data_IF_211495568472
#
_entry.id   IF_211495568472
#
_cell.length_a   1.000
_cell.length_b   1.000
_cell.length_c   1.000
_cell.angle_alpha   90.00
_cell.angle_beta   90.00
_cell.angle_gamma   90.00
#
_symmetry.space_group_name_H-M   'P 1'
#
loop_
_entity.id
_entity.type
_entity.pdbx_description
1 polymer ?
#
# COMPACT_ATOMS: atom_id res chain seq x y z
N UNK A 1 70.31 31.69 11.20
CA UNK A 1 69.23 31.37 9.52
C UNK A 1 68.81 30.69 10.86
N UNK A 2 67.36 31.06 11.23
CA UNK A 2 66.36 30.04 11.58
C UNK A 2 65.40 29.78 11.03
N UNK A 3 65.30 28.22 10.57
CA UNK A 3 64.39 27.97 9.94
C UNK A 3 62.81 27.24 10.93
N UNK A 4 61.72 27.88 10.41
CA UNK A 4 60.73 27.64 10.68
C UNK A 4 60.26 26.48 10.43
N UNK A 5 60.15 25.81 10.86
CA UNK A 5 59.39 24.44 10.05
C UNK A 5 57.72 24.83 10.81
N UNK A 6 56.80 25.10 9.41
CA UNK A 6 55.60 24.87 9.72
C UNK A 6 55.02 23.45 9.30
N UNK A 7 53.99 23.12 10.26
CA UNK A 7 53.68 21.65 10.30
C UNK A 7 52.02 22.12 10.25
N UNK A 8 51.60 22.11 9.16
CA UNK A 8 50.33 21.75 8.98
C UNK A 8 49.30 21.01 8.93
N UNK A 9 48.68 21.02 10.22
CA UNK A 9 48.12 19.95 11.12
C UNK A 9 46.52 19.80 10.58
N UNK A 10 46.23 18.57 8.97
CA UNK A 10 45.52 18.59 8.54
C UNK A 10 44.51 17.99 9.72
N UNK A 11 43.09 18.61 9.92
CA UNK A 11 42.12 18.23 11.01
C UNK A 11 41.39 17.82 9.56
N UNK A 12 41.48 16.26 9.60
CA UNK A 12 40.42 15.58 8.84
C UNK A 12 39.15 15.28 10.06
N UNK A 13 37.95 16.42 9.41
CA UNK A 13 36.66 16.05 10.08
C UNK A 13 36.49 15.01 9.21
N UNK A 14 35.73 14.21 10.03
CA UNK A 14 35.35 12.48 9.74
C UNK A 14 33.91 13.19 9.79
N UNK A 15 33.89 13.40 8.76
CA UNK A 15 31.68 13.32 8.25
C UNK A 15 31.82 11.64 8.60
N UNK A 16 30.89 11.56 9.84
CA UNK A 16 30.50 10.08 10.23
C UNK A 16 29.15 10.35 9.78
N UNK A 17 29.10 10.21 8.17
CA UNK A 17 27.71 9.88 7.72
C UNK A 17 27.11 8.73 7.89
N UNK A 18 26.05 8.87 9.08
CA UNK A 18 25.68 8.11 9.74
C UNK A 18 24.57 8.15 8.74
N UNK A 19 24.78 6.45 8.17
CA UNK A 19 23.92 6.14 7.03
C UNK A 19 23.06 5.64 7.75
N UNK A 20 21.57 6.68 7.96
CA UNK A 20 20.45 6.35 8.65
C UNK A 20 19.95 4.23 7.73
N UNK A 21 20.37 3.91 8.40
CA UNK A 21 19.80 2.01 7.66
C UNK A 21 18.40 2.61 7.60
N UNK A 22 17.90 2.40 5.81
CA UNK A 22 16.85 2.72 5.27
C UNK A 22 16.10 1.65 5.93
N UNK A 23 14.95 2.76 6.46
CA UNK A 23 13.91 1.71 7.23
C UNK A 23 13.64 0.76 6.49
N UNK A 24 13.70 -0.54 6.93
CA UNK A 24 13.15 -1.56 5.83
C UNK A 24 11.21 -1.22 5.94
N UNK A 25 10.76 -1.43 4.71
CA UNK A 25 9.12 -1.87 4.89
C UNK A 25 8.82 -1.95 5.62
N UNK A 26 7.53 -1.87 6.13
CA UNK A 26 5.98 -2.57 7.23
C UNK A 26 5.48 -3.34 5.93
N UNK A 27 5.14 -5.00 6.72
CA UNK A 27 4.86 -5.93 6.40
C UNK A 27 3.73 -6.50 7.13
N UNK A 28 2.52 -6.87 6.50
CA UNK A 28 1.45 -7.35 6.58
C UNK A 28 1.23 -8.86 6.29
N UNK A 29 1.25 -9.76 6.76
CA UNK A 29 0.75 -11.17 5.92
C UNK A 29 -0.10 -11.70 6.46
N UNK A 30 -1.00 -12.20 5.38
CA UNK A 30 -2.27 -12.42 4.85
C UNK A 30 -2.18 -13.87 4.51
N UNK A 31 -3.06 -14.88 4.77
CA UNK A 31 -3.48 -16.34 3.54
C UNK A 31 -3.43 -15.82 2.19
N UNK A 32 -3.49 -16.56 0.88
CA UNK A 32 -3.92 -15.41 0.27
C UNK A 32 -5.32 -16.12 -0.86
N UNK A 33 -6.07 -15.39 -1.24
CA UNK A 33 -7.43 -15.79 -2.05
C UNK A 33 -7.44 -16.82 -2.19
N UNK A 34 -6.49 -17.30 -2.57
CA UNK A 34 -7.23 -18.64 -3.36
C UNK A 34 -6.39 -20.05 -2.37
N UNK A 35 -6.03 -19.52 -1.06
CA UNK A 35 -6.16 -20.25 -0.37
C UNK A 35 -7.50 -20.51 1.27
N UNK A 36 -7.62 -19.02 0.93
CA UNK A 36 -8.67 -19.24 1.59
C UNK A 36 -10.28 -19.70 0.76
N UNK A 37 -10.02 -19.43 -0.65
CA UNK A 37 -11.33 -20.00 -1.17
C UNK A 37 -11.27 -21.16 -1.36
N UNK A 38 -10.28 -21.90 -1.16
CA UNK A 38 -10.34 -23.33 -1.31
C UNK A 38 -10.70 -24.03 0.06
N UNK A 39 -10.59 -23.09 0.89
CA UNK A 39 -11.42 -23.66 2.49
C UNK A 39 -12.71 -23.10 2.69
N UNK A 40 -13.30 -22.67 1.94
CA UNK A 40 -14.65 -21.81 2.24
C UNK A 40 -14.09 -20.67 2.81
N UNK A 41 -13.69 -20.49 3.20
CA UNK A 41 -13.15 -19.06 3.95
C UNK A 41 -13.83 -17.45 3.10
N UNK A 42 -15.10 -17.20 2.52
CA UNK A 42 -15.43 -16.40 1.81
C UNK A 42 -17.21 -15.96 1.93
N UNK A 43 -17.40 -14.93 1.82
CA UNK A 43 -18.72 -14.56 1.73
C UNK A 43 -19.16 -14.33 0.53
N UNK A 44 -20.19 -15.06 0.25
CA UNK A 44 -21.23 -14.71 -1.32
C UNK A 44 -22.08 -13.81 -1.45
N UNK A 45 -22.48 -13.08 -2.23
CA UNK A 45 -23.55 -12.17 -2.76
C UNK A 45 -23.62 -11.93 -3.79
N UNK A 46 -25.28 -12.07 -4.27
CA UNK A 46 -25.35 -11.97 -5.97
C UNK A 46 -25.67 -10.38 -6.21
N UNK A 47 -24.83 -10.18 -7.42
CA UNK A 47 -24.86 -8.94 -8.21
C UNK A 47 -25.37 -8.72 -9.33
N UNK A 48 -26.30 -8.47 -9.62
CA UNK A 48 -27.12 -8.57 -11.23
C UNK A 48 -27.27 -10.16 -11.27
N UNK A 49 -26.91 -11.37 -10.78
CA UNK A 49 -27.46 -12.54 -11.14
C UNK A 49 -25.85 -12.95 -11.05
N UNK A 50 -25.06 -12.06 -11.00
CA UNK A 50 -23.57 -13.08 -10.53
C UNK A 50 -23.16 -13.31 -9.21
N UNK A 51 -22.87 -14.27 -9.12
CA UNK A 51 -22.38 -15.09 -7.63
C UNK A 51 -21.03 -14.11 -7.36
N UNK A 52 -20.69 -13.09 -6.73
CA UNK A 52 -19.27 -12.71 -6.24
C UNK A 52 -18.87 -13.38 -5.23
N UNK A 53 -17.73 -13.32 -4.89
CA UNK A 53 -16.94 -14.35 -3.56
C UNK A 53 -16.29 -13.11 -2.96
N UNK A 54 -16.22 -13.00 -1.79
CA UNK A 54 -15.29 -11.79 -0.87
C UNK A 54 -14.52 -12.80 -0.03
N UNK A 55 -13.11 -13.09 0.05
CA UNK A 55 -12.72 -13.79 1.48
C UNK A 55 -12.88 -13.07 2.31
N UNK A 56 -12.90 -13.60 3.32
CA UNK A 56 -13.37 -13.44 4.97
C UNK A 56 -12.08 -14.18 5.70
N UNK A 57 -11.22 -12.67 5.67
CA UNK A 57 -10.06 -13.64 6.02
C UNK A 57 -9.78 -13.67 7.51
N UNK A 58 -11.47 -13.10 8.38
CA UNK A 58 -11.69 -12.47 9.34
C UNK A 58 -11.93 -14.22 10.26
N UNK A 59 -12.61 -15.18 9.45
CA UNK A 59 -13.04 -16.54 9.98
C UNK A 59 -12.15 -17.34 9.23
N UNK A 60 -11.39 -17.38 8.42
CA UNK A 60 -10.10 -17.93 8.16
C UNK A 60 -9.38 -18.02 9.56
N UNK A 61 -8.53 -16.65 10.23
CA UNK A 61 -8.19 -16.70 11.25
C UNK A 61 -8.73 -17.62 12.82
N UNK A 62 -10.27 -17.36 13.01
CA UNK A 62 -10.81 -18.03 13.53
C UNK A 62 -10.74 -19.32 13.74
N UNK A 63 -11.49 -19.64 12.24
CA UNK A 63 -12.12 -21.15 12.11
C UNK A 63 -10.67 -22.22 11.67
N UNK A 64 -9.30 -21.48 11.17
CA UNK A 64 -8.32 -22.39 11.05
C UNK A 64 -7.14 -22.38 11.94
N UNK A 65 -6.89 -23.68 12.76
CA UNK A 65 -6.05 -23.73 13.69
C UNK A 65 -4.71 -23.62 13.04
N UNK A 66 -4.09 -24.18 12.23
CA UNK A 66 -2.87 -23.80 11.29
C UNK A 66 -2.64 -22.39 11.19
N UNK A 67 -3.49 -21.91 10.23
CA UNK A 67 -2.88 -20.41 10.24
C UNK A 67 -2.47 -19.60 11.16
N UNK A 68 -2.93 -19.00 12.43
CA UNK A 68 -1.78 -18.26 12.91
C UNK A 68 -0.83 -18.69 13.54
N UNK A 69 -0.91 -20.26 13.22
CA UNK A 69 0.97 -20.54 14.09
C UNK A 69 1.97 -20.65 12.22
N UNK A 70 1.10 -20.53 11.41
CA UNK A 70 2.23 -20.18 9.67
C UNK A 70 2.06 -18.80 10.09
N UNK A 71 1.11 -17.85 9.97
CA UNK A 71 1.05 -16.73 9.99
C UNK A 71 2.69 -15.96 11.03
N UNK A 72 2.64 -16.81 12.11
CA UNK A 72 3.25 -16.52 13.56
C UNK A 72 4.70 -16.89 13.24
N UNK A 73 4.93 -18.44 12.47
CA UNK A 73 6.65 -18.53 11.93
C UNK A 73 7.18 -17.81 11.24
N UNK A 74 6.24 -17.48 9.99
CA UNK A 74 6.89 -16.82 8.59
C UNK A 74 7.21 -15.17 9.16
N UNK A 75 6.18 -14.96 10.16
CA UNK A 75 6.50 -12.92 10.85
C UNK A 75 7.94 -13.67 11.33
N UNK A 76 8.06 -14.29 12.52
CA UNK A 76 9.39 -14.18 13.06
C UNK A 76 10.46 -14.42 12.47
N UNK A 77 10.38 -15.34 11.04
CA UNK A 77 11.84 -14.98 9.64
C UNK A 77 11.85 -13.60 9.38
N UNK A 78 10.79 -13.33 8.84
CA UNK A 78 10.80 -11.63 8.59
C UNK A 78 11.20 -10.92 9.56
N UNK A 79 10.98 -10.87 10.77
CA UNK A 79 11.61 -10.35 11.89
C UNK A 79 12.90 -10.12 12.02
N UNK A 80 13.61 -11.91 11.94
CA UNK A 80 14.65 -11.96 12.14
C UNK A 80 15.63 -11.56 11.11
N UNK A 81 14.87 -11.06 10.22
CA UNK A 81 15.62 -10.54 8.85
C UNK A 81 15.27 -8.47 9.11
N UNK A 82 14.86 -8.34 9.89
CA UNK A 82 14.59 -6.94 10.23
C UNK A 82 13.79 -6.28 9.85
N UNK A 83 12.78 -6.69 9.37
CA UNK A 83 11.16 -6.05 9.08
C UNK A 83 10.46 -6.04 10.17
N UNK A 84 10.06 -4.97 10.25
CA UNK A 84 8.54 -4.55 10.68
C UNK A 84 7.70 -5.13 10.53
N UNK A 85 6.80 -6.35 11.30
CA UNK A 85 5.47 -7.24 10.99
C UNK A 85 4.35 -6.74 11.66
N UNK A 86 3.29 -6.55 11.19
CA UNK A 86 1.86 -6.17 11.60
C UNK A 86 1.16 -7.26 11.98
N UNK A 87 0.79 -7.76 12.64
CA UNK A 87 0.04 -9.34 13.23
C UNK A 87 -1.36 -8.45 12.33
N UNK A 88 -1.67 -8.91 11.24
CA UNK A 88 -2.72 -8.92 10.68
C UNK A 88 -4.61 -9.38 11.66
N UNK A 89 -4.24 -10.74 12.70
CA UNK A 89 -5.61 -10.75 13.47
C UNK A 89 -5.59 -10.09 14.18
N UNK A 90 -4.77 -9.54 15.03
CA UNK A 90 -4.84 -8.21 15.44
C UNK A 90 -5.86 -6.95 15.18
N UNK A 91 -5.30 -6.58 14.02
CA UNK A 91 -5.79 -5.67 13.21
C UNK A 91 -6.72 -5.81 13.06
N UNK A 92 -7.36 -6.97 12.00
CA UNK A 92 -8.83 -7.69 11.80
C UNK A 92 -9.84 -7.01 13.28
N UNK A 93 -9.40 -7.69 14.39
CA UNK A 93 -9.78 -7.34 15.88
C UNK A 93 -10.20 -5.76 16.30
N UNK A 94 -8.64 -5.32 16.00
CA UNK A 94 -8.87 -3.54 15.92
C UNK A 94 -10.07 -3.02 15.25
N UNK A 95 -10.27 -3.39 13.82
CA UNK A 95 -11.08 -3.12 13.10
C UNK A 95 -12.50 -3.08 13.65
N UNK A 96 -12.79 -4.13 14.04
CA UNK A 96 -14.36 -4.65 14.04
C UNK A 96 -14.65 -3.98 15.82
N UNK A 97 -14.15 -3.48 16.49
CA UNK A 97 -13.99 -3.06 17.56
C UNK A 97 -14.57 -1.12 17.39
N UNK A 98 -13.58 -0.58 16.45
CA UNK A 98 -13.56 0.46 15.44
C UNK A 98 -14.75 0.26 15.09
N UNK A 99 -15.17 -0.37 13.99
CA UNK A 99 -16.18 -0.16 13.41
C UNK A 99 -17.75 -0.50 14.25
N UNK A 100 -17.81 -1.29 15.35
CA UNK A 100 -18.83 -1.01 16.26
C UNK A 100 -18.76 0.87 17.10
N UNK A 101 -17.64 1.12 17.21
CA UNK A 101 -17.94 2.39 18.05
C UNK A 101 -18.44 3.34 17.40
N UNK A 102 -17.94 3.34 15.44
CA UNK A 102 -18.37 4.12 14.39
C UNK A 102 -19.74 3.62 14.25
N UNK A 103 -20.74 2.74 14.19
CA UNK A 103 -22.21 2.13 14.21
C UNK A 103 -22.57 2.85 15.38
N UNK A 104 -22.05 3.26 16.52
CA UNK A 104 -22.66 3.67 17.66
C UNK A 104 -22.74 5.73 17.53
N UNK A 105 -21.47 6.29 17.16
CA UNK A 105 -21.80 7.32 16.65
C UNK A 105 -22.51 7.93 15.36
N UNK A 106 -22.45 7.19 14.24
CA UNK A 106 -22.67 7.84 13.43
C UNK A 106 -24.55 7.25 13.01
N UNK A 107 -25.14 8.58 12.90
CA UNK A 107 -26.95 8.70 12.85
C UNK A 107 -26.74 8.72 11.32
N UNK A 108 -27.79 7.86 10.71
CA UNK A 108 -28.04 7.43 9.40
C UNK A 108 -28.22 8.26 8.31
N UNK A 109 -27.34 9.13 8.02
CA UNK A 109 -26.97 10.16 6.91
C UNK A 109 -25.54 9.46 6.32
N UNK A 110 -26.11 8.28 5.22
CA UNK A 110 -25.03 7.48 4.15
C UNK A 110 -24.36 8.85 3.22
N UNK A 111 -23.13 9.21 4.04
CA UNK A 111 -22.08 9.45 2.86
C UNK A 111 -21.71 8.14 1.46
N UNK A 112 -22.01 8.49 0.44
CA UNK A 112 -21.61 7.55 -0.46
C UNK A 112 -19.90 7.50 -0.21
N UNK A 113 -19.36 6.25 0.12
CA UNK A 113 -18.43 5.87 0.27
C UNK A 113 -18.13 5.13 -0.85
N UNK A 114 -16.83 5.19 -1.68
CA UNK A 114 -16.63 3.94 -2.56
C UNK A 114 -16.68 2.69 -1.94
N UNK A 115 -17.18 1.70 -3.12
CA UNK A 115 -17.08 0.00 -2.35
C UNK A 115 -15.55 -0.23 -2.21
N UNK A 116 -15.18 -0.79 -1.19
CA UNK A 116 -14.11 -1.12 -0.91
C UNK A 116 -13.95 -2.96 -1.18
N UNK A 117 -13.11 -3.63 -1.09
CA UNK A 117 -12.94 -5.18 -0.77
C UNK A 117 -12.70 -4.86 1.00
N UNK A 118 -12.62 -5.80 1.28
CA UNK A 118 -12.24 -6.53 2.74
C UNK A 118 -10.56 -6.19 2.95
N UNK A 119 -9.66 -6.57 1.67
CA UNK A 119 -8.24 -6.38 1.97
C UNK A 119 -8.27 -4.44 1.41
N UNK A 120 -9.03 -3.63 0.82
CA UNK A 120 -8.44 -2.38 0.47
C UNK A 120 -8.89 -1.73 1.78
N UNK A 121 -9.69 -2.32 2.90
CA UNK A 121 -10.48 -1.65 4.24
C UNK A 121 -8.96 -2.13 5.00
N UNK A 122 -8.70 -3.60 5.01
CA UNK A 122 -7.31 -3.72 5.84
C UNK A 122 -5.96 -2.44 5.67
N UNK A 123 -5.62 -2.81 4.38
CA UNK A 123 -4.66 -1.75 4.11
C UNK A 123 -4.98 -0.31 4.40
N UNK A 124 -5.68 0.84 4.31
CA UNK A 124 -6.16 1.36 4.87
C UNK A 124 -5.61 1.97 5.97
N UNK A 125 -6.30 0.74 6.75
CA UNK A 125 -6.66 0.72 8.34
C UNK A 125 -5.41 0.30 9.28
N UNK A 126 -4.82 -0.37 8.50
CA UNK A 126 -3.01 -0.60 8.89
C UNK A 126 -2.07 -0.22 8.40
N UNK A 127 -2.15 0.41 7.13
CA UNK A 127 -1.01 1.58 6.70
C UNK A 127 0.49 0.48 6.52
N UNK A 128 0.43 -0.88 6.41
CA UNK A 128 1.66 -1.06 5.53
C UNK A 128 2.22 -0.91 4.14
N UNK A 129 3.24 -1.16 4.11
CA UNK A 129 3.94 -0.49 2.99
C UNK A 129 3.80 -2.06 1.74
N UNK A 130 3.94 -3.21 2.49
CA UNK A 130 3.75 -4.31 1.78
C UNK A 130 2.67 -5.18 2.45
N UNK A 131 2.43 -5.98 1.94
CA UNK A 131 1.25 -6.91 1.97
C UNK A 131 1.69 -8.75 1.65
N UNK A 132 1.69 -9.08 2.33
CA UNK A 132 2.36 -10.62 2.06
C UNK A 132 1.70 -11.65 1.97
N UNK A 133 0.96 -12.09 0.95
CA UNK A 133 0.66 -13.00 1.14
C UNK A 133 0.73 -14.72 0.68
N UNK A 134 0.46 -15.62 2.01
CA UNK A 134 0.85 -17.03 1.50
C UNK A 134 -0.28 -18.58 1.49
N UNK A 135 0.30 -18.98 0.63
CA UNK A 135 -0.53 -20.39 -0.12
C UNK A 135 0.37 -21.32 0.61
N UNK A 136 -0.19 -22.61 0.87
CA UNK A 136 0.46 -23.86 0.74
C UNK A 136 -0.68 -25.35 0.96
N UNK A 137 0.33 -26.12 0.33
CA UNK A 137 -0.76 -27.70 0.47
C UNK A 137 0.14 -28.38 1.04
N UNK A 138 -0.38 -29.25 1.68
CA UNK A 138 -0.24 -30.66 1.90
C UNK A 138 -0.14 -31.71 1.01
N UNK A 139 0.58 -32.70 0.57
CA UNK A 139 -0.13 -33.62 -0.34
C UNK A 139 0.58 -34.77 0.53
N UNK A 140 -0.65 -35.84 -0.59
CA UNK A 140 -0.35 -37.09 -0.14
C UNK A 140 0.99 -38.14 0.74
N UNK A 141 2.43 -37.71 -0.10
CA UNK A 141 2.99 -38.12 0.40
C UNK A 141 3.87 -37.25 1.31
N UNK A 142 3.29 -36.67 2.32
CA UNK A 142 3.92 -35.92 3.18
C UNK A 142 4.64 -34.84 2.93
N UNK A 143 4.56 -34.61 1.68
CA UNK A 143 5.36 -33.28 1.03
C UNK A 143 4.68 -31.82 1.18
N UNK A 144 5.16 -30.85 1.44
CA UNK A 144 3.92 -29.46 1.49
C UNK A 144 4.65 -28.49 0.57
N UNK A 145 3.91 -27.79 -0.15
CA UNK A 145 4.12 -26.75 -1.26
C UNK A 145 3.68 -25.52 -0.73
N UNK A 146 4.60 -24.73 -1.57
CA UNK A 146 4.25 -23.40 -0.66
C UNK A 146 4.68 -22.21 -1.98
N UNK A 147 3.73 -21.04 -1.81
CA UNK A 147 3.87 -19.88 -2.65
C UNK A 147 3.72 -18.82 -1.33
N UNK A 148 5.11 -17.53 -1.24
CA UNK A 148 4.76 -16.54 -0.66
C UNK A 148 5.26 -15.11 -1.68
N UNK A 149 4.21 -14.63 -1.34
CA UNK A 149 4.23 -13.48 -2.98
C UNK A 149 3.75 -11.82 -2.24
N UNK A 150 4.80 -11.21 -2.58
CA UNK A 150 4.72 -9.46 -2.17
C UNK A 150 4.75 -8.74 -3.01
N UNK A 151 3.25 -7.82 -2.11
CA UNK A 151 2.62 -7.00 -3.02
C UNK A 151 2.60 -5.64 -2.44
N UNK A 152 2.75 -5.03 -3.44
CA UNK A 152 2.87 -3.50 -3.21
C UNK A 152 1.61 -3.05 -2.45
N UNK A 153 1.33 -2.68 -1.19
CA UNK A 153 0.17 -2.08 -0.45
C UNK A 153 -0.77 -0.74 -1.35
N UNK A 154 -0.39 -0.03 -2.00
CA UNK A 154 -0.78 1.21 -2.64
C UNK A 154 -0.82 0.74 -4.31
N UNK A 155 -0.46 0.05 -5.03
CA UNK A 155 -0.89 -0.23 -6.26
C UNK A 155 -1.33 -1.79 -6.61
N UNK A 156 -0.86 -2.82 -5.60
CA UNK A 156 -1.50 -4.05 -6.08
C UNK A 156 -0.08 -4.64 -6.47
N UNK A 157 0.91 -4.16 -7.41
CA UNK A 157 1.86 -4.65 -7.98
C UNK A 157 2.57 -5.73 -7.19
N UNK A 158 2.54 -7.36 -7.44
CA UNK A 158 3.36 -7.51 -7.33
C UNK A 158 5.06 -7.30 -7.47
N UNK A 159 5.45 -7.28 -6.08
CA UNK A 159 7.05 -7.42 -5.58
C UNK A 159 8.11 -7.99 -5.62
N UNK A 160 8.02 -9.24 -4.89
CA UNK A 160 8.70 -10.30 -4.79
C UNK A 160 8.12 -11.48 -4.59
N UNK A 161 8.30 -12.68 -5.17
CA UNK A 161 7.83 -14.16 -4.83
C UNK A 161 8.65 -15.14 -4.53
N UNK A 162 8.48 -15.89 -3.83
CA UNK A 162 8.98 -17.36 -3.40
C UNK A 162 8.29 -18.73 -3.22
N UNK A 163 8.23 -19.52 -3.73
CA UNK A 163 8.39 -20.54 -3.97
C UNK A 163 9.04 -21.96 -3.41
N UNK A 164 8.22 -23.16 -2.86
CA UNK A 164 9.00 -24.59 -2.55
C UNK A 164 8.42 -25.47 -1.95
N UNK A 165 8.78 -26.62 -2.12
CA UNK A 165 8.46 -27.71 -1.43
C UNK A 165 9.31 -28.11 -0.32
N UNK A 166 8.56 -29.06 0.64
CA UNK A 166 9.61 -29.29 1.78
C UNK A 166 8.85 -30.68 1.92
N UNK A 167 9.52 -31.70 2.70
CA UNK A 167 8.96 -32.86 3.76
C UNK A 167 8.37 -32.45 5.01
N UNK A 168 6.94 -32.55 5.75
CA UNK A 168 6.91 -32.70 6.72
C UNK A 168 6.83 -33.95 7.35
N UNK A 169 8.11 -33.69 7.82
CA UNK A 169 8.48 -34.90 8.83
C UNK A 169 7.75 -35.60 9.98
N UNK A 170 7.17 -34.19 10.65
CA UNK A 170 7.08 -33.92 12.23
C UNK A 170 5.63 -33.81 12.00
N UNK A 171 4.91 -34.10 10.83
CA UNK A 171 3.50 -33.57 10.67
C UNK A 171 3.23 -32.27 11.04
N UNK A 172 3.77 -31.34 11.62
CA UNK A 172 3.71 -30.02 11.36
C UNK A 172 3.55 -28.86 10.66
N UNK A 173 3.31 -28.33 10.17
CA UNK A 173 2.72 -28.33 8.69
C UNK A 173 3.64 -26.82 9.20
N UNK A 174 3.78 -25.45 10.51
CA UNK A 174 3.94 -24.35 10.46
C UNK A 174 5.94 -24.45 10.40
N UNK A 175 6.18 -25.39 11.34
CA UNK A 175 7.70 -25.86 11.60
C UNK A 175 8.23 -26.38 9.93
N UNK A 176 7.30 -26.91 9.20
CA UNK A 176 7.75 -27.30 7.84
C UNK A 176 8.46 -25.82 6.92
N UNK A 177 6.86 -25.28 6.81
CA UNK A 177 7.08 -24.32 6.26
C UNK A 177 8.28 -22.98 6.66
N UNK A 178 8.07 -22.98 7.53
CA UNK A 178 9.28 -21.68 8.36
C UNK A 178 10.95 -22.28 7.93
N UNK A 179 10.77 -23.91 8.26
CA UNK A 179 12.25 -24.39 7.40
C UNK A 179 12.45 -24.36 6.02
N UNK A 180 11.31 -23.76 5.44
CA UNK A 180 10.85 -24.25 3.77
C UNK A 180 11.36 -22.86 3.34
N UNK A 181 10.95 -21.42 3.89
CA UNK A 181 9.99 -20.07 4.24
C UNK A 181 12.12 -19.70 4.16
N UNK A 182 12.54 -20.27 5.31
CA UNK A 182 14.51 -19.58 5.95
C UNK A 182 15.21 -20.20 4.43
N UNK A 183 15.07 -21.53 4.26
CA UNK A 183 15.62 -21.52 3.31
C UNK A 183 15.73 -20.95 1.37
N UNK A 184 14.97 -20.39 1.11
CA UNK A 184 13.95 -20.09 0.13
C UNK A 184 14.25 -18.45 0.06
N UNK A 185 14.13 -18.12 1.06
CA UNK A 185 14.17 -16.14 1.55
C UNK A 185 14.86 -15.29 1.22
N UNK A 186 15.90 -15.95 0.98
CA UNK A 186 17.01 -14.53 0.34
C UNK A 186 17.04 -13.91 -0.74
N UNK A 187 16.49 -14.38 -1.77
CA UNK A 187 15.91 -14.25 -3.35
C UNK A 187 14.96 -13.12 -2.44
N UNK A 188 13.89 -13.30 -2.24
CA UNK A 188 12.42 -12.80 -1.77
C UNK A 188 13.04 -11.32 -1.36
N UNK A 189 13.77 -11.86 -0.28
CA UNK A 189 14.25 -10.41 0.27
C UNK A 189 15.24 -9.60 -0.01
N UNK A 190 15.86 -10.04 -1.26
CA UNK A 190 16.72 -8.55 -2.50
C UNK A 190 15.58 -8.26 -3.38
N UNK A 191 14.22 -8.74 -3.47
CA UNK A 191 13.08 -8.86 -4.51
C UNK A 191 12.44 -7.36 -3.59
N UNK A 192 12.36 -7.66 -2.35
CA UNK A 192 11.76 -6.65 -1.28
C UNK A 192 12.86 -5.16 -1.41
N UNK A 193 14.09 -5.29 -1.09
CA UNK A 193 14.66 -4.31 -0.79
C UNK A 193 15.06 -4.03 -1.82
N UNK A 194 15.33 -4.51 -3.05
CA UNK A 194 15.09 -3.68 -4.47
C UNK A 194 13.74 -2.75 -5.05
N UNK A 195 12.72 -3.12 -4.40
CA UNK A 195 11.31 -2.28 -5.15
C UNK A 195 11.59 -1.59 -3.63
N UNK A 196 12.26 -1.74 -2.46
CA UNK A 196 11.96 -0.74 -1.47
C UNK A 196 12.37 0.56 -1.57
N UNK A 197 14.06 0.36 -2.16
CA UNK A 197 15.31 1.43 -2.82
C UNK A 197 14.50 2.39 -3.80
N UNK A 198 13.52 1.54 -4.79
CA UNK A 198 13.28 2.34 -5.72
C UNK A 198 12.24 3.31 -5.36
N UNK A 199 11.14 2.67 -4.19
CA UNK A 199 9.97 3.79 -3.48
C UNK A 199 10.82 5.16 -2.74
N UNK A 200 12.46 4.60 -2.01
CA UNK A 200 13.20 5.79 -1.40
C UNK A 200 13.61 6.79 -2.24
N UNK A 201 13.85 5.96 -3.52
CA UNK A 201 14.65 7.17 -4.45
C UNK A 201 13.55 7.61 -5.44
N UNK A 202 12.98 6.95 -5.99
CA UNK A 202 12.06 7.38 -6.67
C UNK A 202 10.50 8.14 -6.40
N UNK A 203 10.30 7.80 -5.05
CA UNK A 203 8.87 8.24 -4.63
C UNK A 203 7.88 6.89 -4.60
N UNK A 204 6.81 7.24 -3.65
CA UNK A 204 5.63 5.65 -3.57
C UNK A 204 4.79 6.32 -5.38
N UNK A 205 4.20 5.06 -5.65
CA UNK A 205 3.71 5.08 -6.70
C UNK A 205 2.06 5.10 -6.22
N UNK A 206 1.24 6.17 -6.70
CA UNK A 206 0.04 6.46 -6.28
C UNK A 206 -0.75 6.37 -7.93
N UNK A 207 -2.03 6.47 -7.98
CA UNK A 207 -2.66 6.67 -8.74
C UNK A 207 -3.98 7.54 -8.52
N UNK A 208 -4.39 9.27 -9.22
CA UNK A 208 -5.20 10.08 -8.71
C UNK A 208 -5.97 9.92 -9.92
N UNK A 209 -7.54 9.93 -9.78
CA UNK A 209 -8.40 10.39 -10.41
C UNK A 209 -8.96 11.55 -10.05
N UNK A 210 -9.38 12.14 -11.43
CA UNK A 210 -9.81 13.91 -11.40
C UNK A 210 -10.75 13.56 -12.05
N UNK A 211 -12.73 13.74 -11.24
CA UNK A 211 -13.54 13.20 -11.97
C UNK A 211 -14.33 15.34 -11.75
N UNK A 212 -14.74 15.69 -13.01
CA UNK A 212 -16.21 16.22 -12.48
C UNK A 212 -17.82 15.98 -12.34
N UNK A 213 -18.37 16.44 -11.34
CA UNK A 213 -20.15 16.63 -10.57
C UNK A 213 -20.58 17.08 -11.78
N UNK A 214 -21.64 16.38 -11.99
CA UNK A 214 -22.58 16.09 -13.01
C UNK A 214 -23.51 17.32 -12.91
N UNK A 215 -23.79 17.90 -12.19
CA UNK A 215 -24.57 19.31 -12.39
C UNK A 215 -23.33 20.42 -11.81
N UNK A 216 -22.00 20.25 -11.92
CA UNK A 216 -21.56 21.60 -12.09
C UNK A 216 -20.52 22.06 -13.50
N UNK A 217 -21.33 23.22 -13.26
CA UNK A 217 -20.75 24.08 -14.92
C UNK A 217 -19.44 24.44 -15.18
N UNK A 218 -18.42 23.70 -14.87
CA UNK A 218 -16.93 23.37 -15.15
C UNK A 218 -16.34 22.53 -16.05
N UNK A 219 -15.65 22.43 -16.75
CA UNK A 219 -14.78 21.16 -17.32
C UNK A 219 -13.81 21.00 -16.54
N UNK A 220 -12.85 20.04 -17.18
CA UNK A 220 -11.40 20.23 -17.10
C UNK A 220 -10.73 20.91 -18.59
N UNK A 221 -11.23 21.33 -19.56
CA UNK A 221 -11.37 22.19 -21.11
C UNK A 221 -11.49 23.30 -20.10
N UNK A 222 -12.08 23.29 -19.18
CA UNK A 222 -12.27 25.46 -18.44
C UNK A 222 -10.99 25.53 -18.18
N UNK A 223 -11.43 27.44 -18.72
CA UNK A 223 -9.83 28.18 -19.10
C UNK A 223 -9.98 28.90 -17.45
N UNK A 224 -8.43 28.86 -17.13
CA UNK A 224 -8.15 30.13 -15.64
C UNK A 224 -6.77 30.47 -16.26
N UNK A 225 -7.13 31.48 -16.30
CA UNK A 225 -5.50 32.76 -16.25
C UNK A 225 -5.01 32.03 -17.96
N UNK A 226 -6.06 31.89 -18.64
CA UNK A 226 -5.59 31.28 -20.07
C UNK A 226 -4.85 29.89 -20.28
N UNK A 227 -4.94 29.23 -19.14
CA UNK A 227 -4.69 27.76 -19.25
C UNK A 227 -6.09 26.81 -19.35
N UNK A 228 -6.34 25.92 -19.57
CA UNK A 228 -7.06 24.65 -19.71
C UNK A 228 -7.20 24.26 -17.86
N UNK A 229 -8.15 23.80 -17.39
CA UNK A 229 -7.80 23.17 -16.15
C UNK A 229 -7.22 22.06 -16.21
N UNK A 230 -6.79 21.34 -17.03
CA UNK A 230 -6.37 20.16 -16.67
C UNK A 230 -4.64 20.22 -16.83
N UNK A 231 -4.19 21.36 -18.01
CA UNK A 231 -2.76 21.46 -18.07
C UNK A 231 -2.25 22.22 -16.35
N UNK A 232 -3.41 22.97 -15.81
CA UNK A 232 -3.24 23.87 -14.08
C UNK A 232 -2.83 22.50 -13.38
N UNK A 233 -3.56 21.26 -13.66
CA UNK A 233 -3.28 20.08 -12.49
C UNK A 233 -2.34 19.36 -12.67
N UNK A 234 -1.73 19.54 -14.23
CA UNK A 234 -0.67 18.87 -14.53
C UNK A 234 0.57 19.38 -14.19
N UNK A 235 0.65 20.87 -14.65
CA UNK A 235 1.91 21.46 -13.63
C UNK A 235 1.71 21.64 -12.09
N UNK A 236 1.19 21.25 -11.69
CA UNK A 236 0.61 21.33 -10.13
C UNK A 236 1.43 19.63 -10.02
N UNK A 237 0.88 18.99 -10.53
CA UNK A 237 1.51 17.42 -10.63
C UNK A 237 3.03 17.70 -10.84
N UNK A 238 3.77 18.29 -11.61
CA UNK A 238 4.84 18.37 -12.49
C UNK A 238 5.65 18.74 -10.94
N UNK A 239 5.18 20.07 -10.78
CA UNK A 239 6.19 20.72 -9.35
C UNK A 239 5.95 19.81 -8.07
N UNK A 240 5.21 18.83 -7.59
CA UNK A 240 5.15 18.14 -6.35
C UNK A 240 4.61 16.98 -6.84
N UNK A 241 5.31 16.18 -7.84
CA UNK A 241 5.86 14.87 -8.24
C UNK A 241 7.22 14.83 -7.88
N UNK A 242 7.86 13.46 -7.40
CA UNK A 242 9.28 13.20 -7.24
C UNK A 242 9.25 12.86 -9.07
N UNK A 243 10.60 13.95 -9.27
CA UNK A 243 11.22 13.90 -10.35
C UNK A 243 10.21 14.34 -11.33
N UNK A 244 9.04 15.13 -10.89
CA UNK A 244 7.89 15.35 -12.05
C UNK A 244 7.13 14.11 -12.67
N UNK A 245 7.33 12.65 -12.11
CA UNK A 245 7.17 12.05 -12.77
C UNK A 245 5.62 11.39 -12.15
N UNK A 246 4.78 10.92 -13.25
CA UNK A 246 3.37 11.01 -13.51
C UNK A 246 3.38 10.50 -14.98
N UNK A 247 1.95 10.21 -15.40
CA UNK A 247 1.36 9.67 -16.87
C UNK A 247 -0.05 9.85 -16.45
N UNK A 248 -0.74 10.73 -17.64
CA UNK A 248 -1.82 10.36 -18.13
C UNK A 248 -2.31 9.87 -18.88
N UNK A 249 -2.89 8.79 -17.77
CA UNK A 249 -3.57 7.46 -18.84
C UNK A 249 -4.84 7.49 -19.53
N UNK A 250 -6.08 8.45 -18.96
CA UNK A 250 -7.01 8.67 -19.86
C UNK A 250 -7.78 10.03 -19.57
N UNK A 251 -8.07 10.68 -20.59
CA UNK A 251 -8.46 12.40 -20.30
C UNK A 251 -10.03 12.33 -21.00
N UNK A 252 -10.82 12.70 -20.59
CA UNK A 252 -11.98 13.70 -21.21
C UNK A 252 -12.35 14.52 -21.01
N UNK A 253 -13.41 15.52 -21.12
CA UNK A 253 -13.84 16.39 -20.73
C UNK A 253 -14.11 16.68 -19.36
N UNK A 254 -14.60 15.48 -18.91
CA UNK A 254 -15.36 15.58 -17.53
C UNK A 254 -14.21 14.15 -16.76
N UNK A 255 -13.33 13.76 -17.08
CA UNK A 255 -12.48 12.45 -16.19
C UNK A 255 -10.78 12.61 -17.12
N UNK A 256 -9.66 12.89 -16.07
CA UNK A 256 -8.55 12.38 -16.23
C UNK A 256 -8.17 11.86 -15.20
N UNK A 257 -7.25 11.18 -15.80
CA UNK A 257 -6.66 9.50 -14.56
C UNK A 257 -5.36 9.48 -14.65
N UNK A 258 -4.73 9.65 -13.58
CA UNK A 258 -3.12 9.71 -14.02
C UNK A 258 -2.50 8.66 -13.02
N UNK A 259 -1.50 8.14 -13.76
CA UNK A 259 -1.17 7.01 -13.05
C UNK A 259 0.60 7.01 -12.99
N UNK A 260 1.05 5.92 -12.40
CA UNK A 260 2.28 6.14 -12.11
C UNK A 260 2.91 7.75 -11.22
N UNK A 261 1.87 7.76 -10.79
CA UNK A 261 2.05 9.36 -10.01
C UNK A 261 3.28 8.95 -8.70
N UNK A 262 4.44 9.56 -8.94
CA UNK A 262 5.36 9.49 -7.97
C UNK A 262 5.44 10.54 -6.41
N UNK A 263 4.77 9.83 -5.45
CA UNK A 263 4.95 11.15 -4.77
C UNK A 263 5.78 10.74 -3.28
N UNK A 264 6.44 11.40 -2.70
CA UNK A 264 7.71 11.47 -1.05
C UNK A 264 6.63 10.32 -0.18
N UNK A 265 7.80 8.93 -0.08
CA UNK A 265 7.03 8.60 0.80
C UNK A 265 6.81 9.38 2.33
N UNK A 266 7.18 10.05 2.32
CA UNK A 266 7.11 11.31 3.86
C UNK A 266 7.27 12.56 3.71
N UNK A 267 6.63 13.34 4.03
CA UNK A 267 6.61 14.26 4.42
C UNK A 267 6.29 15.69 5.65
N UNK A 268 6.80 16.10 6.13
CA UNK A 268 7.27 16.67 7.46
C UNK A 268 7.02 15.78 8.34
N UNK A 269 7.95 14.45 8.37
CA UNK A 269 7.95 13.50 9.18
C UNK A 269 6.48 12.56 9.00
N UNK A 270 6.05 12.72 8.22
CA UNK A 270 4.20 11.78 8.12
C UNK A 270 4.51 11.18 7.08
N UNK A 271 4.24 9.63 6.91
CA UNK A 271 4.30 9.37 5.38
C UNK A 271 2.92 10.14 4.96
N UNK A 272 3.06 9.84 3.34
CA UNK A 272 1.88 10.04 2.59
C UNK A 272 1.55 9.10 1.62
N UNK A 273 0.06 9.16 2.09
CA UNK A 273 -1.05 8.44 0.81
C UNK A 273 -1.58 9.15 0.03
N UNK A 274 -2.18 8.45 -0.79
CA UNK A 274 -2.85 9.06 -2.16
C UNK A 274 -4.15 10.09 -1.23
N UNK A 275 -4.60 9.84 -0.53
CA UNK A 275 -5.53 10.76 0.03
C UNK A 275 -4.81 12.45 0.52
N UNK A 276 -3.88 12.04 1.19
CA UNK A 276 -2.98 13.23 2.08
C UNK A 276 -2.54 14.11 0.66
N UNK A 277 -1.96 13.51 -0.78
CA UNK A 277 -1.67 13.79 -1.98
C UNK A 277 -2.57 14.72 -2.46
N UNK A 278 -3.60 14.01 -2.69
CA UNK A 278 -5.25 14.52 -3.35
C UNK A 278 -5.59 15.61 -2.23
N UNK A 279 -5.23 15.45 -1.01
CA UNK A 279 -5.71 17.06 -0.77
C UNK A 279 -5.07 17.77 -0.54
N UNK A 280 -4.08 17.57 -0.96
CA UNK A 280 -2.97 19.34 -0.92
C UNK A 280 -3.45 19.46 -2.55
N UNK A 281 -3.52 18.93 -3.84
CA UNK A 281 -4.71 19.72 -4.62
C UNK A 281 -5.47 19.85 -4.78
N UNK A 282 -6.71 19.37 -4.00
CA UNK A 282 -7.69 20.04 -3.21
C UNK A 282 -7.58 21.51 -3.05
N UNK A 283 -6.64 21.45 -1.75
CA UNK A 283 -6.11 22.25 -1.59
C UNK A 283 -5.89 23.96 -2.00
N UNK A 284 -5.46 23.84 -2.93
CA UNK A 284 -4.59 24.14 -4.21
C UNK A 284 -5.97 24.72 -5.19
N UNK A 285 -6.69 23.68 -5.71
CA UNK A 285 -7.81 23.96 -6.57
C UNK A 285 -9.12 24.84 -5.60
N UNK A 286 -8.80 25.08 -4.27
CA UNK A 286 -9.79 26.18 -3.82
C UNK A 286 -9.40 26.97 -3.89
N UNK A 287 -8.24 27.50 -3.82
CA UNK A 287 -7.75 28.88 -4.08
C UNK A 287 -8.05 29.40 -5.32
N UNK A 288 -8.11 31.15 -5.51
CA UNK A 288 -8.18 31.84 -6.45
C UNK A 288 -6.97 31.43 -7.73
N UNK A 289 -6.82 31.22 -8.71
CA UNK A 289 -7.68 31.93 -9.74
C UNK A 289 -8.76 30.93 -9.79
N UNK A 290 -8.68 29.28 -9.29
CA UNK A 290 -10.15 28.45 -9.14
C UNK A 290 -10.97 28.48 -8.20
N UNK A 291 -11.08 28.59 -7.25
CA UNK A 291 -12.28 28.71 -6.06
C UNK A 291 -12.90 27.27 -6.81
N UNK A 292 -12.26 26.32 -6.96
CA UNK A 292 -13.22 24.99 -6.78
C UNK A 292 -13.25 24.10 -5.73
N UNK A 293 -14.58 24.02 -5.46
CA UNK A 293 -15.02 23.07 -4.41
C UNK A 293 -14.54 22.16 -4.56
N UNK A 294 -14.42 21.08 -4.08
CA UNK A 294 -14.48 19.45 -4.66
C UNK A 294 -14.11 18.79 -3.05
N UNK A 295 -14.44 17.32 -3.24
CA UNK A 295 -14.19 16.24 -2.79
C UNK A 295 -13.27 15.20 -2.69
N UNK A 296 -12.71 14.83 -1.87
CA UNK A 296 -11.56 13.88 -2.18
C UNK A 296 -12.22 12.63 -1.44
N UNK A 297 -12.03 11.22 -2.15
CA UNK A 297 -12.34 9.91 -2.18
C UNK A 297 -11.56 8.91 -2.35
N UNK A 298 -11.51 7.75 -1.79
CA UNK A 298 -10.02 7.05 -1.77
C UNK A 298 -10.46 5.66 -1.85
N UNK A 299 -9.50 4.74 -2.35
CA UNK A 299 -9.64 3.22 -2.45
C UNK A 299 -8.68 2.81 -2.04
N UNK A 300 -8.54 2.15 -0.82
CA UNK A 300 -7.19 1.29 0.21
C UNK A 300 -6.28 2.49 -0.03
N UNK A 301 -5.02 2.47 -0.17
CA UNK A 301 -3.82 3.51 0.40
C UNK A 301 -3.58 4.29 -1.09
N UNK A 302 -3.72 3.37 -2.20
CA UNK A 302 -2.72 4.00 -3.40
C UNK A 302 -3.78 4.90 -4.14
N UNK A 303 -4.93 4.72 -4.59
CA UNK A 303 -6.05 5.65 -5.19
C UNK A 303 -6.62 6.51 -4.34
N UNK A 304 -6.41 7.41 -5.29
CA UNK A 304 -7.36 8.96 -4.87
C UNK A 304 -8.54 9.09 -6.03
N UNK A 305 -9.47 9.89 -5.78
CA UNK A 305 -10.57 10.58 -6.47
C UNK A 305 -10.94 11.57 -6.15
N UNK A 306 -10.80 12.92 -7.10
CA UNK A 306 -11.42 14.35 -6.22
C UNK A 306 -12.36 13.76 -7.44
N UNK A 307 -13.70 14.76 -6.61
CA UNK A 307 -14.75 15.41 -8.01
C UNK A 307 -14.81 16.65 -7.50
N UNK A 308 -14.78 17.38 -8.30
CA UNK A 308 -14.66 18.71 -8.53
C UNK A 308 -16.34 19.16 -9.01
N UNK A 309 -16.15 20.18 -8.18
CA UNK A 309 -17.43 20.80 -8.38
C UNK A 309 -18.80 20.32 -7.09
N UNK A 310 -18.38 19.39 -6.34
CA UNK A 310 -18.93 19.07 -5.44
C UNK A 310 -19.28 19.92 -4.31
N UNK A 311 -20.21 19.86 -3.45
CA UNK A 311 -20.33 21.50 -2.55
C UNK A 311 -20.42 20.62 -1.05
#
# INVERSE_FOLDING_TARGET
MRKLFFTVLIVIAGLSVNAQQAKKPTLMILPSDNWCTQRYFYTSYNNHGTEIRVVNYKQAFQEDIELPLVISKIGGVLTDMGYSVKDAEQELKNIEVREAEDYATVSSTTSAALEETALDVLKRRIKSDVVIQIWWQTHSDNTVSFTIEAFDAYTSKRIATSTGTTKNKDKNISVALETAVRKNIKEFDKQLCRWFDDQVKNGREIVLTIRCWDNWDGSLETEYSGEELIDCIQNWLRDNTVHSNFNLSDLTEITAQFEQVRIPLEKNGRSLDARDFATELRKHLQKPPYNITSKVMVRGLGEAIIVLGEK
#
